data_IF_896001901035
#
_entry.id   IF_896001901035
#
_cell.length_a   1.000
_cell.length_b   1.000
_cell.length_c   1.000
_cell.angle_alpha   90.00
_cell.angle_beta   90.00
_cell.angle_gamma   90.00
#
_symmetry.space_group_name_H-M   'P 1'
#
loop_
_entity.id
_entity.type
_entity.pdbx_description
1 polymer ?
#
# COMPACT_ATOMS: atom_id res chain seq x y z
N UNK A 1 27.02 -4.77 4.67
CA UNK A 1 26.36 -4.99 5.66
C UNK A 1 24.98 -4.53 6.09
N UNK A 2 24.52 -4.51 5.78
CA UNK A 2 23.03 -5.62 5.77
C UNK A 2 22.13 -5.06 3.94
N UNK A 3 22.93 -6.11 2.96
CA UNK A 3 22.75 -5.15 1.89
C UNK A 3 20.69 -5.62 1.19
N UNK A 4 20.41 -7.12 1.80
CA UNK A 4 19.15 -7.61 2.00
C UNK A 4 17.93 -7.21 2.84
N UNK A 5 18.20 -6.62 4.20
CA UNK A 5 17.50 -6.03 5.24
C UNK A 5 17.06 -4.60 4.16
N UNK A 6 18.14 -3.97 3.71
CA UNK A 6 18.04 -2.62 3.07
C UNK A 6 17.20 -2.86 1.80
N UNK A 7 17.50 -3.48 0.99
CA UNK A 7 16.64 -4.18 -0.15
C UNK A 7 14.84 -4.38 0.26
N UNK A 8 14.73 -5.08 1.65
CA UNK A 8 13.16 -5.53 1.83
C UNK A 8 12.88 -4.12 2.61
N UNK A 9 13.25 -3.18 3.13
CA UNK A 9 12.68 -2.33 3.52
C UNK A 9 13.17 -1.11 2.33
N UNK A 10 13.25 -0.96 1.55
CA UNK A 10 13.03 -0.31 -0.15
C UNK A 10 11.94 -0.59 -0.56
N UNK A 11 12.09 -1.97 -0.58
CA UNK A 11 10.80 -2.68 -1.24
C UNK A 11 9.36 -2.60 -0.44
N UNK A 12 9.07 -2.42 0.73
CA UNK A 12 8.40 -2.12 1.52
C UNK A 12 7.78 -0.51 1.42
N UNK A 13 8.92 0.28 1.23
CA UNK A 13 8.57 1.44 1.50
C UNK A 13 7.60 1.74 0.22
N UNK A 14 8.25 1.36 -0.43
CA UNK A 14 7.78 1.29 -2.76
C UNK A 14 6.44 0.93 -2.19
N UNK A 15 5.93 -0.05 -1.66
CA UNK A 15 5.02 -0.35 -1.85
C UNK A 15 3.74 0.28 -0.78
N UNK A 16 4.59 1.28 -0.05
CA UNK A 16 3.25 2.25 0.59
C UNK A 16 3.14 3.18 -0.61
N UNK A 17 4.49 3.81 -0.92
CA UNK A 17 4.18 4.76 -1.78
C UNK A 17 3.10 4.34 -3.01
N UNK A 18 3.24 3.48 -3.37
CA UNK A 18 2.28 3.08 -4.41
C UNK A 18 1.08 3.22 -3.51
N UNK A 19 0.38 1.89 -2.70
CA UNK A 19 -0.78 2.44 -1.56
C UNK A 19 -0.75 3.88 -2.08
N UNK A 20 0.26 4.83 -1.30
CA UNK A 20 -0.56 5.91 -1.62
C UNK A 20 -1.22 6.80 -2.41
N UNK A 21 -0.59 6.45 -3.73
CA UNK A 21 -1.01 6.46 -5.16
C UNK A 21 -2.28 6.17 -5.33
N UNK A 22 -2.37 5.03 -5.09
CA UNK A 22 -3.85 4.31 -5.14
C UNK A 22 -4.85 4.84 -4.41
N UNK A 23 -4.74 5.27 -3.18
CA UNK A 23 -5.57 6.05 -2.15
C UNK A 23 -5.79 7.54 -3.10
N UNK A 24 -4.44 8.09 -3.28
CA UNK A 24 -5.13 9.32 -4.30
C UNK A 24 -5.97 9.18 -5.29
N UNK A 25 -5.60 8.29 -6.62
CA UNK A 25 -6.17 8.33 -7.34
C UNK A 25 -7.85 7.70 -7.35
N UNK A 26 -8.06 7.12 -6.08
CA UNK A 26 -9.39 6.20 -5.81
C UNK A 26 -10.11 7.78 -5.02
N UNK A 27 -9.04 8.74 -4.42
CA UNK A 27 -10.38 9.79 -4.01
C UNK A 27 -10.51 10.66 -4.84
N UNK A 28 -9.92 11.20 -5.66
CA UNK A 28 -9.97 11.51 -7.27
C UNK A 28 -11.03 11.17 -7.94
N UNK A 29 -10.96 9.99 -8.59
CA UNK A 29 -12.27 9.36 -9.21
C UNK A 29 -13.51 8.66 -8.41
N UNK A 30 -13.80 8.94 -7.43
CA UNK A 30 -14.78 8.78 -5.90
C UNK A 30 -15.39 10.29 -6.04
N UNK A 31 -14.88 11.58 -5.72
CA UNK A 31 -15.21 12.94 -5.99
C UNK A 31 -15.75 12.95 -7.55
N UNK A 32 -15.13 12.52 -8.71
CA UNK A 32 -15.80 13.11 -9.98
C UNK A 32 -16.52 12.14 -10.03
N UNK A 33 -16.95 10.73 -9.79
CA UNK A 33 -17.87 9.87 -10.14
C UNK A 33 -19.34 10.81 -9.08
N UNK A 34 -19.02 11.25 -7.61
CA UNK A 34 -20.05 11.77 -6.67
C UNK A 34 -20.76 12.88 -8.08
N UNK A 35 -19.99 14.07 -7.92
CA UNK A 35 -19.81 15.18 -9.06
C UNK A 35 -20.78 14.87 -9.99
N UNK A 36 -20.67 13.88 -10.62
CA UNK A 36 -21.29 13.50 -11.76
C UNK A 36 -22.78 12.53 -12.09
N UNK A 37 -22.68 12.17 -10.92
CA UNK A 37 -23.88 10.69 -10.48
C UNK A 37 -23.42 9.60 -11.31
N UNK A 38 -22.51 9.74 -11.80
CA UNK A 38 -21.56 8.06 -12.33
C UNK A 38 -21.16 7.22 -11.29
N UNK A 39 -22.27 6.48 -11.69
CA UNK A 39 -22.81 4.99 -10.95
C UNK A 39 -21.83 3.92 -10.94
N UNK A 40 -21.33 4.03 -12.49
CA UNK A 40 -20.45 2.96 -13.00
C UNK A 40 -19.28 3.14 -12.92
N UNK A 41 -18.49 4.59 -12.71
CA UNK A 41 -17.18 4.66 -12.17
C UNK A 41 -17.06 5.05 -10.63
N UNK A 42 -18.51 4.93 -9.81
CA UNK A 42 -18.32 4.85 -8.48
C UNK A 42 -18.26 3.40 -8.42
N UNK A 43 -18.64 2.74 -8.42
CA UNK A 43 -18.41 1.33 -8.34
C UNK A 43 -17.09 0.69 -9.15
N UNK A 44 -16.53 1.31 -9.80
CA UNK A 44 -15.36 0.96 -10.51
C UNK A 44 -14.64 1.24 -8.93
N UNK A 45 -14.78 1.91 -8.31
CA UNK A 45 -13.76 2.46 -7.33
C UNK A 45 -13.89 1.25 -5.91
N UNK A 46 -14.95 1.51 -5.72
CA UNK A 46 -15.33 0.48 -4.95
C UNK A 46 -14.51 -0.80 -5.08
N UNK A 47 -14.99 -1.88 -6.29
CA UNK A 47 -14.30 -2.45 -6.98
C UNK A 47 -12.92 -2.64 -7.27
N UNK A 48 -11.84 -1.62 -7.01
CA UNK A 48 -10.74 -1.42 -6.87
C UNK A 48 -10.22 -1.47 -5.63
N UNK A 49 -11.17 -1.45 -4.41
CA UNK A 49 -10.27 -1.61 -3.03
C UNK A 49 -10.15 -2.96 -3.08
N UNK A 50 -10.19 -3.99 -3.29
CA UNK A 50 -9.69 -4.99 -3.06
C UNK A 50 -8.37 -5.33 -3.94
N UNK A 51 -7.98 -4.10 -4.59
CA UNK A 51 -6.60 -4.68 -5.24
C UNK A 51 -5.60 -3.62 -4.00
N UNK A 52 -6.55 -2.30 -3.36
CA UNK A 52 -5.28 -1.74 -2.48
C UNK A 52 -5.40 -3.05 -0.87
N UNK A 53 -6.75 -3.82 -0.88
CA UNK A 53 -6.42 -4.32 -0.13
C UNK A 53 -5.25 -5.34 0.04
N UNK A 54 -5.56 -6.07 -1.28
CA UNK A 54 -4.61 -7.43 -0.96
C UNK A 54 -3.11 -7.20 -0.92
N UNK A 55 -2.77 -5.79 -1.76
CA UNK A 55 -1.50 -5.09 -1.47
C UNK A 55 -0.76 -4.47 0.12
N UNK A 56 -2.21 -4.05 0.74
CA UNK A 56 -1.66 -4.13 2.45
C UNK A 56 -1.14 -4.88 2.86
N UNK A 57 -1.73 -5.90 2.74
CA UNK A 57 -1.92 -7.85 3.23
C UNK A 57 -0.75 -8.34 2.82
N UNK A 58 -0.06 -8.05 1.62
CA UNK A 58 1.14 -8.35 1.39
C UNK A 58 2.35 -7.37 2.29
N UNK A 59 2.04 -6.06 2.30
CA UNK A 59 3.16 -5.16 2.72
C UNK A 59 3.23 -5.71 4.04
N UNK A 60 2.19 -6.01 4.89
CA UNK A 60 2.32 -6.61 6.19
C UNK A 60 2.99 -7.82 6.48
N UNK A 61 2.54 -8.72 5.62
CA UNK A 61 3.56 -9.42 5.50
C UNK A 61 4.97 -9.83 5.22
N UNK A 62 5.05 -8.98 4.54
CA UNK A 62 7.14 -8.43 4.48
C UNK A 62 7.15 -7.92 5.67
N UNK A 63 6.75 -7.14 6.41
CA UNK A 63 6.94 -6.65 7.62
C UNK A 63 7.05 -7.52 8.30
N UNK A 64 5.93 -8.26 9.05
CA UNK A 64 6.30 -9.32 9.75
C UNK A 64 7.40 -10.27 9.29
N UNK A 65 7.53 -10.97 8.20
CA UNK A 65 8.76 -11.83 7.97
C UNK A 65 10.32 -10.68 8.28
N UNK A 66 10.33 -9.98 7.62
CA UNK A 66 11.78 -8.72 8.13
C UNK A 66 11.61 -9.20 9.50
N UNK A 67 10.66 -8.70 10.32
CA UNK A 67 10.61 -8.32 11.92
C UNK A 67 11.50 -9.79 12.28
N UNK A 68 10.95 -10.89 12.09
CA UNK A 68 10.98 -12.31 12.14
C UNK A 68 12.63 -12.62 11.80
N UNK A 69 12.71 -12.07 10.96
CA UNK A 69 14.07 -12.77 10.48
C UNK A 69 15.25 -11.98 10.73
N UNK A 70 14.97 -10.59 11.06
CA UNK A 70 16.33 -10.17 11.24
C UNK A 70 16.60 -9.04 12.79
N UNK A 71 15.65 -9.28 13.56
CA UNK A 71 15.33 -8.47 14.83
C UNK A 71 15.98 -7.17 14.97
N UNK A 72 15.14 -6.36 14.07
CA UNK A 72 15.70 -4.92 13.50
C UNK A 72 15.46 -4.41 15.02
N UNK A 73 16.28 -3.53 15.31
CA UNK A 73 16.49 -2.81 16.72
C UNK A 73 16.16 -1.19 16.68
N UNK A 74 15.57 -0.39 18.03
CA UNK A 74 15.49 1.27 17.53
C UNK A 74 15.10 2.09 16.59
N UNK A 75 16.17 2.52 15.68
CA UNK A 75 15.99 2.84 14.33
C UNK A 75 15.20 2.15 13.34
N UNK A 76 15.36 0.96 13.16
CA UNK A 76 14.78 -0.01 12.27
C UNK A 76 13.40 0.22 12.41
N UNK A 77 13.14 0.18 13.98
CA UNK A 77 11.57 -0.41 14.20
C UNK A 77 10.59 1.36 14.07
N UNK A 78 11.45 2.72 13.46
CA UNK A 78 10.48 3.90 13.02
C UNK A 78 9.85 4.08 12.13
#
# INVERSE_FOLDING_TARGET
MRVIFNEEMKAIASNIERMAELVAKAMNDAGSALLNADLEAAQTVIDKDADLDALEANTIDQCLTLLARQNPVATDLR
#
